data_IF_519247216878
#
_entry.id   IF_519247216878
#
_cell.length_a   1.000
_cell.length_b   1.000
_cell.length_c   1.000
_cell.angle_alpha   90.00
_cell.angle_beta   90.00
_cell.angle_gamma   90.00
#
_symmetry.space_group_name_H-M   'P 1'
#
loop_
_entity.id
_entity.type
_entity.pdbx_description
1 polymer ?
#
# COMPACT_ATOMS: atom_id res chain seq x y z
N UNK A 1 1.29 -14.51 7.81
CA UNK A 1 0.69 -13.93 8.54
C UNK A 1 -0.58 -13.30 8.48
N UNK A 2 -1.61 -13.77 8.74
CA UNK A 2 -3.31 -13.44 8.41
C UNK A 2 -3.96 -12.15 9.34
N UNK A 3 -4.30 -11.26 8.92
CA UNK A 3 -4.73 -10.06 9.22
C UNK A 3 -6.01 -10.41 8.75
N UNK A 4 -7.35 -10.54 9.81
CA UNK A 4 -8.66 -10.55 9.52
C UNK A 4 -9.42 -11.05 7.82
N UNK A 5 -8.21 -12.25 7.74
CA UNK A 5 -8.90 -13.12 6.92
C UNK A 5 -8.47 -12.68 4.60
N UNK A 6 -6.96 -11.45 5.00
CA UNK A 6 -6.43 -11.54 4.21
C UNK A 6 -5.12 -12.40 4.05
N UNK A 7 -4.38 -12.70 3.13
CA UNK A 7 -3.14 -13.39 2.80
C UNK A 7 -2.10 -12.92 1.42
N UNK A 8 -1.29 -12.13 2.31
CA UNK A 8 -0.28 -11.45 1.23
C UNK A 8 -0.01 -12.56 0.73
N UNK A 9 -0.07 -12.61 -0.88
CA UNK A 9 0.89 -13.05 -2.56
C UNK A 9 1.23 -11.81 -3.16
N UNK A 10 2.25 -12.92 -3.84
CA UNK A 10 2.73 -11.90 -4.93
C UNK A 10 1.79 -11.46 -6.14
N UNK A 11 1.87 -10.45 -6.62
CA UNK A 11 1.47 -9.92 -7.47
C UNK A 11 0.85 -11.04 -9.18
N UNK A 12 2.64 -11.25 -9.29
CA UNK A 12 2.39 -12.49 -10.40
C UNK A 12 1.36 -13.78 -9.91
N UNK A 13 1.06 -14.33 -8.87
CA UNK A 13 -0.12 -15.09 -8.90
C UNK A 13 -1.45 -14.94 -9.61
N UNK A 14 -2.11 -13.75 -9.75
CA UNK A 14 -2.83 -13.05 -10.35
C UNK A 14 -4.06 -12.83 -8.85
N UNK A 15 -5.06 -12.75 -9.60
CA UNK A 15 -6.04 -12.08 -8.51
C UNK A 15 -6.62 -13.20 -7.74
N UNK A 16 -6.47 -13.60 -6.39
CA UNK A 16 -7.66 -14.68 -5.48
C UNK A 16 -8.12 -14.39 -4.39
N UNK A 17 -9.22 -14.72 -4.34
CA UNK A 17 -9.97 -14.63 -2.97
C UNK A 17 -9.33 -14.11 -1.94
N UNK A 18 -9.33 -13.30 -1.09
CA UNK A 18 -8.87 -12.70 0.25
C UNK A 18 -7.37 -12.89 0.17
N UNK A 19 -6.74 -12.70 -1.04
CA UNK A 19 -5.01 -12.08 -1.24
C UNK A 19 -5.02 -11.32 -2.53
N UNK A 20 -3.87 -10.98 -1.63
CA UNK A 20 -2.89 -9.41 -2.08
C UNK A 20 -1.62 -9.21 -2.03
N UNK A 21 -1.36 -7.90 -1.85
CA UNK A 21 -0.25 -7.51 -1.37
C UNK A 21 -0.21 -6.07 -0.76
N UNK A 22 0.40 -5.55 -0.12
CA UNK A 22 0.48 -4.25 0.31
C UNK A 22 1.42 -2.98 -0.90
N UNK A 23 0.97 -1.90 -0.84
CA UNK A 23 0.37 -0.98 -1.22
C UNK A 23 1.53 0.67 -0.46
N UNK A 24 2.13 1.25 -0.24
CA UNK A 24 2.23 2.62 0.45
C UNK A 24 1.86 3.99 -0.15
N UNK A 25 1.01 4.49 0.30
CA UNK A 25 1.01 5.77 -0.51
C UNK A 25 1.07 6.66 0.28
N UNK A 26 2.50 7.35 0.26
CA UNK A 26 2.86 8.57 0.86
C UNK A 26 2.24 9.96 0.75
N UNK A 27 1.66 10.78 1.51
CA UNK A 27 1.14 11.89 0.90
C UNK A 27 0.09 11.90 0.11
N UNK A 28 -0.43 11.06 0.01
CA UNK A 28 -1.77 10.93 -1.13
C UNK A 28 -2.78 9.95 -0.37
N UNK A 29 -4.05 10.76 -0.61
CA UNK A 29 -4.79 9.82 -0.38
C UNK A 29 -5.54 8.75 -1.26
N UNK A 30 -6.28 7.95 -0.24
CA UNK A 30 -6.95 6.76 -0.80
C UNK A 30 -7.73 6.73 -1.84
N UNK A 31 -7.69 5.98 -3.03
CA UNK A 31 -8.44 6.57 -4.33
C UNK A 31 -9.65 6.49 -3.92
N UNK A 32 -10.55 7.85 -4.68
CA UNK A 32 -11.85 7.89 -4.74
C UNK A 32 -12.26 6.56 -5.51
N UNK A 33 -11.87 6.02 -6.32
CA UNK A 33 -12.53 4.61 -7.40
C UNK A 33 -11.69 3.57 -6.98
N UNK A 34 -12.15 2.78 -6.06
CA UNK A 34 -11.28 1.55 -5.89
C UNK A 34 -11.59 0.40 -6.64
N UNK A 35 -12.11 1.09 -7.62
CA UNK A 35 -12.58 -0.43 -8.74
C UNK A 35 -11.27 -0.54 -9.91
N UNK A 36 -10.39 0.48 -9.77
CA UNK A 36 -9.30 0.93 -10.67
C UNK A 36 -8.15 0.13 -9.81
N UNK A 37 -6.93 -0.15 -11.15
CA UNK A 37 -5.51 -0.01 -10.24
C UNK A 37 -5.12 1.05 -9.55
N UNK A 38 -4.53 1.00 -8.60
CA UNK A 38 -3.68 1.91 -8.50
C UNK A 38 -2.75 2.82 -8.89
N UNK A 39 -2.47 3.53 -8.66
CA UNK A 39 -1.89 4.87 -9.58
C UNK A 39 -0.07 4.31 -9.41
N UNK A 40 0.50 4.39 -10.66
CA UNK A 40 1.92 4.28 -11.10
C UNK A 40 2.82 5.07 -10.75
N UNK A 41 2.93 5.97 -9.65
CA UNK A 41 3.69 7.06 -9.40
C UNK A 41 4.85 6.81 -8.47
N UNK A 42 5.67 8.06 -7.97
CA UNK A 42 6.16 8.18 -7.10
C UNK A 42 5.99 8.11 -5.82
N UNK A 43 4.85 8.59 -5.30
CA UNK A 43 4.03 8.32 -4.10
C UNK A 43 2.99 7.57 -4.14
N UNK A 44 3.38 6.15 -5.01
CA UNK A 44 2.69 4.89 -4.93
C UNK A 44 3.69 4.11 -4.71
N UNK A 45 3.74 3.86 -3.59
CA UNK A 45 5.39 2.37 -3.61
C UNK A 45 4.59 1.35 -3.87
N UNK A 46 4.44 0.15 -4.30
CA UNK A 46 3.65 -0.96 -5.00
C UNK A 46 4.80 -2.04 -4.31
N UNK A 47 4.55 -2.77 -3.94
CA UNK A 47 4.90 -3.95 -2.73
C UNK A 47 4.35 -5.36 -3.37
N UNK A 48 3.97 -5.76 -5.22
CA UNK A 48 3.65 -6.62 -5.58
C UNK A 48 4.56 -7.85 -5.80
N UNK A 49 5.72 -7.80 -5.17
CA UNK A 49 6.48 -8.55 -4.71
C UNK A 49 5.97 -10.15 -3.48
N UNK A 50 5.16 -9.11 -2.80
CA UNK A 50 4.74 -10.17 -1.94
C UNK A 50 4.97 -9.29 -0.37
N UNK A 51 6.23 -8.76 -0.31
CA UNK A 51 6.80 -7.89 0.56
C UNK A 51 6.31 -7.51 1.72
N UNK A 52 6.49 -7.86 2.89
CA UNK A 52 5.68 -6.92 4.42
C UNK A 52 6.29 -5.60 4.54
N UNK A 53 7.60 -5.64 4.22
CA UNK A 53 8.51 -4.52 5.18
C UNK A 53 9.22 -3.57 3.62
N UNK A 54 9.54 -2.17 3.34
CA UNK A 54 10.07 -1.22 2.87
C UNK A 54 10.30 -0.47 3.59
N UNK A 55 11.98 -0.12 3.31
CA UNK A 55 13.06 0.89 3.52
C UNK A 55 12.34 2.28 2.41
N UNK A 56 11.93 3.11 3.24
CA UNK A 56 11.66 4.74 2.16
C UNK A 56 12.35 6.00 2.59
N UNK A 57 13.11 6.21 1.77
CA UNK A 57 13.05 7.51 2.11
C UNK A 57 12.30 8.75 1.97
N UNK A 58 11.90 9.27 3.13
CA UNK A 58 11.41 11.12 3.37
C UNK A 58 12.29 12.20 3.54
N UNK A 59 11.34 13.08 2.85
CA UNK A 59 12.11 14.76 3.06
C UNK A 59 11.96 15.04 4.67
N UNK A 60 12.69 16.02 4.90
CA UNK A 60 12.37 16.75 6.25
C UNK A 60 10.91 17.01 6.15
N UNK A 61 9.85 17.19 7.08
CA UNK A 61 8.66 17.56 7.20
C UNK A 61 7.72 16.62 7.53
N UNK A 62 6.35 16.86 7.96
CA UNK A 62 5.42 16.00 7.79
C UNK A 62 5.03 15.07 7.05
N UNK A 63 5.19 13.72 6.94
CA UNK A 63 4.16 12.94 6.01
C UNK A 63 3.45 11.86 6.75
N UNK A 64 2.55 11.33 5.74
CA UNK A 64 1.37 10.53 6.10
C UNK A 64 1.37 9.24 5.18
N UNK A 65 1.80 8.30 5.86
CA UNK A 65 2.27 7.24 5.23
C UNK A 65 1.00 5.96 4.87
N UNK A 66 -0.37 5.43 4.31
CA UNK A 66 -0.81 4.43 4.09
C UNK A 66 -0.99 3.47 3.89
N UNK A 67 -0.37 2.35 4.54
CA UNK A 67 -1.07 1.22 4.11
C UNK A 67 -1.87 0.48 3.38
N UNK A 68 -2.13 0.19 2.01
CA UNK A 68 -3.24 0.49 1.29
C UNK A 68 -3.21 -1.67 0.89
N UNK A 69 -4.07 -2.34 1.34
CA UNK A 69 -3.80 -3.65 0.76
C UNK A 69 -4.99 -3.76 -0.37
N UNK A 70 -4.43 -4.56 -1.78
CA UNK A 70 -4.76 -4.48 -3.28
C UNK A 70 -4.71 -6.05 -3.39
N UNK A 71 -5.32 -6.33 -4.90
CA UNK A 71 -5.71 -7.87 -5.28
C UNK A 71 -4.14 -7.62 -6.50
N UNK A 72 -4.23 -9.21 -6.61
CA UNK A 72 -3.09 -8.99 -7.87
C UNK A 72 -3.13 -8.44 -9.18
N UNK A 73 -4.06 -7.82 -9.04
CA UNK A 73 -4.01 -6.94 -10.26
C UNK A 73 -3.96 -5.73 -9.85
N UNK A 74 -3.41 -5.21 -8.49
CA UNK A 74 -3.50 -3.64 -7.78
C UNK A 74 -4.56 -2.86 -7.58
N UNK A 75 -5.77 -3.78 -7.74
CA UNK A 75 -6.98 -3.01 -7.65
C UNK A 75 -7.15 -3.10 -5.77
N UNK A 76 -7.58 -1.92 -5.03
CA UNK A 76 -8.36 -2.49 -3.67
C UNK A 76 -9.21 -3.03 -3.74
N UNK A 77 -9.82 -3.37 -2.34
CA UNK A 77 -10.52 -4.09 -1.70
C UNK A 77 -11.76 -3.06 -1.26
N UNK A 78 -12.80 -3.36 -1.40
CA UNK A 78 -13.86 -2.43 -1.02
C UNK A 78 -15.05 -3.29 -0.28
N UNK A 79 -14.82 -2.67 1.60
CA UNK A 79 -14.34 -1.38 1.99
C UNK A 79 -12.76 -1.40 1.51
N UNK A 80 -12.00 -0.68 1.45
CA UNK A 80 -10.60 -0.52 1.42
C UNK A 80 -9.92 -0.93 3.12
N UNK A 81 -8.96 -1.75 2.90
CA UNK A 81 -8.01 -2.73 3.98
C UNK A 81 -6.87 -1.80 3.83
N UNK A 82 -7.05 -1.29 4.95
CA UNK A 82 -5.69 0.22 5.01
C UNK A 82 -5.78 0.37 6.57
N UNK A 83 -4.27 0.78 6.89
CA UNK A 83 -3.86 1.88 7.88
C UNK A 83 -3.30 2.81 7.75
N UNK A 84 -2.85 3.84 8.94
CA UNK A 84 -2.52 5.32 8.32
C UNK A 84 -1.09 5.15 9.70
N UNK A 85 -0.01 5.94 9.77
CA UNK A 85 0.67 6.52 10.34
C UNK A 85 1.15 8.20 9.59
N UNK A 86 0.93 8.67 10.26
CA UNK A 86 1.78 10.17 10.57
C UNK A 86 3.26 10.41 11.23
N UNK A 87 4.08 10.46 10.56
CA UNK A 87 5.35 11.25 11.51
C UNK A 87 5.45 12.15 10.64
N UNK A 88 7.10 13.01 11.72
CA UNK A 88 7.54 13.89 11.41
C UNK A 88 8.95 13.74 11.35
N UNK A 89 9.45 14.11 10.03
CA UNK A 89 10.89 13.87 9.81
C UNK A 89 11.60 15.50 9.94
N UNK A 90 12.64 15.28 11.66
CA UNK A 90 12.92 16.48 11.83
C UNK A 90 14.46 16.67 11.58
N UNK A 91 15.31 15.71 11.05
CA UNK A 91 16.43 15.32 10.21
C UNK A 91 16.83 14.25 9.49
N UNK A 92 17.33 14.50 8.27
CA UNK A 92 17.49 14.01 7.04
C UNK A 92 19.24 14.06 6.97
N UNK A 93 20.05 12.87 6.94
CA UNK A 93 21.47 12.53 7.10
C UNK A 93 22.10 13.04 5.70
#
# INVERSE_FOLDING_TARGET
MATNGYTVEPAKNGVNPGKGHHHLLVDVSIPADLSKPIAKDDNHIHMGDGSTCKTINLSKGQHTITALFAQGNHVPYDPPVTDSVTVRVVHVN
#
